data_IF_068831571129
#
_entry.id   IF_068831571129
#
_cell.length_a   1.000
_cell.length_b   1.000
_cell.length_c   1.000
_cell.angle_alpha   90.00
_cell.angle_beta   90.00
_cell.angle_gamma   90.00
#
_symmetry.space_group_name_H-M   'P 1'
#
loop_
_entity.id
_entity.type
_entity.pdbx_description
1 polymer ?
#
# COMPACT_ATOMS: atom_id res chain seq x y z
N UNK A 1 -2.31 -12.91 46.37
CA UNK A 1 -1.50 -11.82 44.99
C UNK A 1 -1.14 -11.96 44.68
N UNK A 2 0.54 -12.24 44.80
CA UNK A 2 1.64 -12.56 43.97
C UNK A 2 1.57 -13.57 42.77
N UNK A 3 0.42 -14.50 43.07
CA UNK A 3 0.50 -15.57 41.51
C UNK A 3 -0.66 -15.28 40.68
N UNK A 4 -1.13 -14.05 40.65
CA UNK A 4 -2.19 -13.11 39.82
C UNK A 4 -1.67 -11.71 38.79
N UNK A 5 -0.38 -10.90 39.70
CA UNK A 5 0.77 -10.28 39.03
C UNK A 5 1.30 -11.09 38.30
N UNK A 6 1.91 -11.81 38.24
CA UNK A 6 3.02 -12.74 37.13
C UNK A 6 2.41 -13.07 35.92
N UNK A 7 0.77 -13.41 36.25
CA UNK A 7 0.19 -13.93 34.76
C UNK A 7 -0.61 -12.75 34.14
N UNK A 8 -0.78 -11.22 35.12
CA UNK A 8 -0.85 -9.93 34.44
C UNK A 8 0.50 -9.73 33.70
N UNK A 9 1.86 -9.56 34.08
CA UNK A 9 3.07 -9.30 33.40
C UNK A 9 3.27 -10.15 32.25
N UNK A 10 2.90 -11.26 32.47
CA UNK A 10 3.23 -12.48 31.06
C UNK A 10 2.15 -11.99 30.28
N UNK A 11 0.65 -11.66 30.45
CA UNK A 11 -0.51 -10.91 28.90
C UNK A 11 0.52 -10.09 28.40
N UNK A 12 1.23 -9.36 29.74
CA UNK A 12 1.57 -7.65 28.80
C UNK A 12 2.69 -8.30 27.82
N UNK A 13 3.28 -9.21 27.91
CA UNK A 13 4.82 -9.33 27.47
C UNK A 13 4.32 -10.64 26.23
N UNK A 14 2.95 -11.20 26.00
CA UNK A 14 2.64 -11.64 24.65
C UNK A 14 1.82 -10.62 24.14
N UNK A 15 1.56 -9.51 24.27
CA UNK A 15 1.03 -8.35 23.52
C UNK A 15 1.30 -7.27 22.92
N UNK A 16 3.02 -7.52 22.25
CA UNK A 16 3.98 -6.85 21.73
C UNK A 16 3.99 -7.64 20.36
N UNK A 17 3.15 -7.80 19.23
CA UNK A 17 3.03 -8.19 18.27
C UNK A 17 3.96 -6.71 17.78
N UNK A 18 4.87 -6.81 17.46
CA UNK A 18 5.52 -5.44 16.49
C UNK A 18 4.49 -6.32 15.01
N UNK A 19 3.83 -5.28 14.55
CA UNK A 19 2.97 -5.60 12.85
C UNK A 19 4.62 -4.89 12.38
N UNK A 20 5.13 -6.05 11.86
CA UNK A 20 5.84 -5.50 10.56
C UNK A 20 5.16 -5.02 9.70
N UNK A 21 5.69 -3.68 9.25
CA UNK A 21 4.92 -2.87 7.90
C UNK A 21 4.62 -4.07 6.83
N UNK A 22 3.81 -4.36 6.24
CA UNK A 22 3.48 -5.31 5.01
C UNK A 22 3.81 -4.71 3.65
N UNK A 23 4.39 -5.34 2.53
CA UNK A 23 4.55 -4.81 1.30
C UNK A 23 3.09 -5.16 0.91
N UNK A 24 1.96 -4.51 0.16
CA UNK A 24 1.11 -4.77 -0.69
C UNK A 24 0.98 -4.28 -2.15
N UNK A 25 1.14 -5.18 -3.10
CA UNK A 25 1.11 -5.07 -4.70
C UNK A 25 0.07 -4.54 -5.20
N UNK A 26 -0.02 -3.83 -5.87
CA UNK A 26 -1.09 -3.53 -7.45
C UNK A 26 -0.63 -3.79 -8.71
N UNK A 27 -1.01 -4.45 -9.34
CA UNK A 27 -0.53 -4.82 -11.12
C UNK A 27 -2.35 -4.63 -11.60
N UNK A 28 -2.35 -4.05 -12.64
CA UNK A 28 -3.55 -4.50 -13.21
C UNK A 28 -3.62 -5.92 -14.06
N UNK A 29 -2.35 -6.49 -13.65
CA UNK A 29 -1.95 -8.15 -14.28
C UNK A 29 -2.51 -8.74 -13.40
N UNK A 30 -2.64 -8.41 -11.91
CA UNK A 30 -2.22 -9.13 -10.63
C UNK A 30 -3.94 -9.81 -10.53
N UNK A 31 -3.82 -11.04 -9.67
CA UNK A 31 -5.62 -11.69 -9.60
C UNK A 31 -6.16 -11.10 -8.39
N UNK A 32 -5.49 -10.18 -7.52
CA UNK A 32 -6.39 -9.52 -6.47
C UNK A 32 -6.50 -10.03 -5.18
N UNK A 33 -6.17 -11.50 -5.24
CA UNK A 33 -6.29 -12.79 -3.87
C UNK A 33 -5.70 -12.33 -2.67
N UNK A 34 -4.85 -11.57 -2.57
CA UNK A 34 -4.17 -11.47 -1.06
C UNK A 34 -2.79 -10.26 -1.24
N UNK A 35 -2.45 -9.93 -2.20
CA UNK A 35 -1.71 -8.25 -2.72
C UNK A 35 -0.60 -8.79 -2.37
N UNK A 36 0.24 -9.59 -2.04
CA UNK A 36 1.47 -9.92 -1.40
C UNK A 36 2.85 -10.64 -2.26
N UNK A 37 2.43 -10.39 -3.27
CA UNK A 37 2.96 -10.27 -4.99
C UNK A 37 2.67 -9.58 -5.87
N UNK A 38 3.05 -9.15 -7.03
CA UNK A 38 2.77 -9.07 -8.25
C UNK A 38 1.40 -9.68 -9.14
N UNK A 39 1.96 -11.38 -8.82
CA UNK A 39 1.12 -12.07 -9.65
C UNK A 39 -0.06 -12.31 -8.68
N UNK A 40 0.03 -11.85 -7.53
CA UNK A 40 -1.60 -11.92 -6.36
C UNK A 40 -1.76 -10.03 -6.36
N UNK A 41 -1.30 -9.72 -6.91
CA UNK A 41 -1.47 -8.23 -6.35
C UNK A 41 -3.02 -7.70 -6.93
N UNK A 42 -3.36 -6.70 -5.98
CA UNK A 42 -4.44 -6.22 -6.39
C UNK A 42 -4.69 -5.20 -7.80
N UNK A 43 -5.57 -5.52 -8.83
CA UNK A 43 -6.22 -4.85 -10.35
C UNK A 43 -5.94 -3.45 -9.97
N UNK A 44 -6.58 -2.62 -8.72
CA UNK A 44 -6.73 -1.47 -8.06
C UNK A 44 -5.73 -0.89 -7.35
N UNK A 45 -5.55 0.48 -6.80
CA UNK A 45 -5.22 1.30 -6.10
C UNK A 45 -6.02 1.14 -5.22
N UNK A 46 -7.50 1.40 -5.23
CA UNK A 46 -8.33 1.70 -4.39
C UNK A 46 -9.00 0.38 -3.53
N UNK A 47 -8.26 -1.06 -3.71
CA UNK A 47 -8.61 -2.36 -3.60
C UNK A 47 -7.66 -2.45 -2.49
N UNK A 48 -6.03 -2.00 -2.96
CA UNK A 48 -4.97 -2.26 -1.83
C UNK A 48 -5.22 -1.52 -0.77
N UNK A 49 -5.34 -0.12 -1.15
CA UNK A 49 -5.61 1.04 0.01
C UNK A 49 -6.58 0.10 0.85
N UNK A 50 -7.85 0.18 0.79
CA UNK A 50 -8.83 -0.76 1.33
C UNK A 50 -8.40 -1.73 2.51
N UNK A 51 -7.40 -2.63 1.69
CA UNK A 51 -6.66 -3.76 2.51
C UNK A 51 -5.67 -3.55 3.22
N UNK A 52 -5.03 -2.49 3.42
CA UNK A 52 -3.87 -1.74 3.64
C UNK A 52 -4.64 -1.76 5.12
N UNK A 53 -3.81 -1.68 6.19
CA UNK A 53 -3.28 -1.23 7.78
C UNK A 53 -1.96 0.08 8.23
N UNK A 54 -2.53 0.99 8.86
CA UNK A 54 -1.49 1.38 9.19
C UNK A 54 -0.10 1.06 9.61
N UNK A 55 0.80 1.95 8.56
CA UNK A 55 1.95 1.37 8.35
C UNK A 55 2.47 0.70 7.51
N UNK A 56 1.43 0.50 6.77
CA UNK A 56 1.43 -1.12 5.52
C UNK A 56 2.37 0.22 4.30
N UNK A 57 2.90 -0.72 2.91
CA UNK A 57 3.90 0.14 1.81
C UNK A 57 2.74 -0.28 1.21
N UNK A 58 2.48 0.38 -0.23
CA UNK A 58 1.91 -0.63 -1.47
C UNK A 58 2.74 0.14 -2.65
N UNK A 59 3.11 -0.66 -3.09
CA UNK A 59 3.54 -1.02 -4.61
C UNK A 59 3.21 -0.82 -5.64
N UNK A 60 3.18 -0.13 -6.17
CA UNK A 60 2.35 0.15 -7.52
C UNK A 60 3.19 0.03 -8.83
N UNK A 61 2.68 -0.99 -9.36
CA UNK A 61 3.04 -1.08 -10.62
C UNK A 61 3.01 -0.37 -12.16
N UNK A 62 3.42 -0.08 -13.24
CA UNK A 62 2.84 0.67 -14.28
C UNK A 62 1.85 0.75 -14.47
N UNK A 63 1.82 1.72 -15.07
CA UNK A 63 0.19 1.76 -15.86
C UNK A 63 -0.55 2.71 -15.25
N UNK A 64 -1.67 2.90 -16.29
CA UNK A 64 -2.73 3.99 -15.76
C UNK A 64 -4.04 3.49 -15.03
N UNK A 65 -4.55 4.21 -14.08
CA UNK A 65 -5.07 3.39 -13.04
C UNK A 65 -6.22 4.64 -13.20
N UNK A 66 -7.00 4.04 -13.72
CA UNK A 66 -8.77 5.66 -13.40
C UNK A 66 -9.31 5.40 -11.94
N UNK A 67 -9.16 5.99 -11.36
CA UNK A 67 -9.53 6.25 -10.37
C UNK A 67 -9.29 7.44 -9.41
N UNK A 68 -10.27 7.55 -8.51
CA UNK A 68 -10.00 8.46 -7.35
C UNK A 68 -10.28 7.88 -6.05
N UNK A 69 -8.82 8.33 -5.33
CA UNK A 69 -8.17 7.77 -4.25
C UNK A 69 -8.27 8.58 -2.76
N UNK A 70 -8.67 8.05 -1.94
CA UNK A 70 -8.54 8.35 -0.60
C UNK A 70 -7.30 7.47 0.15
N UNK A 71 -6.86 7.76 0.69
CA UNK A 71 -5.65 7.24 1.65
C UNK A 71 -6.25 7.21 2.85
N UNK A 72 -5.48 5.63 3.53
CA UNK A 72 -5.38 5.99 5.28
C UNK A 72 -4.89 6.32 5.79
N UNK A 73 -4.35 6.52 7.10
CA UNK A 73 -3.49 7.12 7.86
C UNK A 73 -2.18 6.22 7.97
N UNK A 74 -1.00 7.07 7.84
CA UNK A 74 0.16 6.00 7.88
C UNK A 74 -0.11 5.12 6.72
N UNK A 75 -0.05 5.02 5.45
CA UNK A 75 -0.19 4.32 4.27
C UNK A 75 0.85 5.32 3.64
N UNK A 76 1.74 4.36 2.72
CA UNK A 76 2.73 4.76 2.17
C UNK A 76 3.01 4.40 0.42
N UNK A 77 2.31 5.02 -0.45
CA UNK A 77 1.68 4.43 -1.73
C UNK A 77 2.86 5.26 -2.44
N UNK A 78 3.82 3.90 -3.19
CA UNK A 78 4.83 4.05 -4.46
C UNK A 78 4.11 3.84 -5.66
N UNK A 79 4.59 4.50 -6.73
CA UNK A 79 4.59 3.98 -8.06
C UNK A 79 5.65 4.68 -8.44
N UNK A 80 5.97 3.74 -9.93
CA UNK A 80 7.20 3.52 -10.21
C UNK A 80 7.89 2.31 -10.76
N UNK A 81 7.50 1.11 -10.15
CA UNK A 81 7.56 -0.16 -10.09
C UNK A 81 7.46 -0.93 -12.16
N UNK A 82 8.54 -1.86 -12.58
CA UNK A 82 7.79 -2.74 -13.39
C UNK A 82 6.92 -3.78 -12.87
N UNK A 83 6.41 -4.27 -12.03
CA UNK A 83 5.51 -5.44 -11.57
C UNK A 83 6.83 -6.71 -11.29
N UNK A 84 7.86 -6.55 -11.20
CA UNK A 84 8.50 -7.88 -10.70
C UNK A 84 9.40 -7.74 -9.84
N UNK A 85 9.62 -6.78 -9.31
CA UNK A 85 10.56 -6.20 -8.25
C UNK A 85 10.33 -7.46 -6.89
N UNK A 86 10.97 -7.58 -6.40
CA UNK A 86 11.30 -8.50 -5.01
C UNK A 86 11.15 -7.30 -3.79
N UNK A 87 10.74 -7.59 -2.58
CA UNK A 87 10.17 -6.94 -1.80
C UNK A 87 11.66 -6.03 -1.19
N UNK A 88 12.90 -6.75 -1.32
CA UNK A 88 13.94 -5.88 -0.84
C UNK A 88 14.79 -5.34 -2.18
N UNK A 89 13.77 -5.04 -3.39
CA UNK A 89 14.46 -4.39 -4.61
C UNK A 89 13.68 -2.80 -4.92
N UNK A 90 13.57 -2.23 -3.35
CA UNK A 90 12.56 -1.10 -3.91
C UNK A 90 13.13 0.36 -4.48
N UNK A 91 14.58 0.41 -3.99
CA UNK A 91 15.77 0.97 -4.80
C UNK A 91 16.17 1.14 -6.08
N UNK A 92 15.27 -0.15 -7.24
CA UNK A 92 15.14 -0.19 -8.35
C UNK A 92 14.14 0.12 -9.08
N UNK A 93 13.47 0.98 -8.31
CA UNK A 93 12.03 1.64 -8.78
C UNK A 93 12.15 2.87 -9.58
N UNK A 94 11.67 2.64 -10.90
CA UNK A 94 12.03 3.71 -12.18
C UNK A 94 10.89 4.48 -12.68
N UNK A 95 10.68 5.74 -11.25
CA UNK A 95 8.71 6.51 -11.83
C UNK A 95 9.30 7.12 -12.94
N UNK A 96 10.59 7.15 -13.85
CA UNK A 96 10.26 8.35 -15.18
C UNK A 96 10.07 7.57 -16.36
N UNK A 97 10.41 5.98 -16.18
CA UNK A 97 10.28 4.70 -17.35
C UNK A 97 8.85 3.89 -16.97
N UNK A 98 9.15 4.30 -15.64
CA UNK A 98 8.00 3.12 -15.42
C UNK A 98 6.69 3.76 -14.81
N UNK A 99 6.41 4.84 -15.67
CA UNK A 99 4.89 5.92 -15.36
C UNK A 99 3.64 4.90 -14.53
N UNK A 100 3.30 5.40 -13.08
CA UNK A 100 2.04 4.98 -12.76
C UNK A 100 1.39 6.40 -12.47
N UNK A 101 0.30 6.08 -12.95
CA UNK A 101 -0.84 7.13 -13.71
C UNK A 101 -2.05 6.78 -12.57
N UNK A 102 -2.52 7.86 -11.93
CA UNK A 102 -3.62 8.36 -10.99
C UNK A 102 -4.69 9.14 -12.33
N UNK A 103 -5.30 8.57 -13.08
CA UNK A 103 -6.47 9.45 -13.50
C UNK A 103 -7.72 9.51 -13.09
N UNK A 104 -8.16 10.62 -12.75
CA UNK A 104 -9.75 10.64 -12.32
C UNK A 104 -10.42 11.05 -13.66
N UNK A 105 -10.03 10.98 -15.10
CA UNK A 105 -11.02 11.37 -16.23
C UNK A 105 -11.89 10.74 -16.36
N UNK A 106 -13.27 11.74 -16.20
CA UNK A 106 -14.94 10.91 -16.33
C UNK A 106 -15.69 10.52 -15.04
N UNK A 107 -14.64 11.28 -13.73
CA UNK A 107 -14.93 10.47 -12.73
C UNK A 107 -15.79 11.64 -11.50
N UNK A 108 -15.81 13.17 -12.26
CA UNK A 108 -16.26 14.12 -11.73
C UNK A 108 -15.88 13.73 -9.91
N UNK A 109 -14.35 14.28 -9.57
CA UNK A 109 -14.19 13.71 -8.43
C UNK A 109 -12.31 14.11 -8.46
N UNK A 110 -12.30 14.18 -6.60
CA UNK A 110 -10.63 14.64 -6.35
C UNK A 110 -10.16 13.77 -6.83
N UNK A 111 -9.00 13.43 -7.13
CA UNK A 111 -8.26 12.63 -7.56
C UNK A 111 -7.76 11.97 -6.47
N UNK A 112 -6.65 12.42 -5.24
CA UNK A 112 -6.55 12.18 -4.25
C UNK A 112 -6.77 12.90 -3.07
N UNK A 113 -7.35 12.11 -2.09
CA UNK A 113 -7.64 12.59 -0.67
C UNK A 113 -6.66 11.98 0.30
N UNK A 114 -5.78 13.10 0.84
CA UNK A 114 -4.58 11.92 1.65
C UNK A 114 -5.34 12.20 3.66
N UNK A 115 -5.00 11.37 3.84
CA UNK A 115 -4.66 11.69 5.38
C UNK A 115 -3.41 12.06 5.95
N UNK A 116 -3.71 11.88 7.37
CA UNK A 116 -2.18 12.32 8.27
C UNK A 116 -0.96 11.33 7.72
N UNK A 117 -0.06 11.51 7.80
CA UNK A 117 1.13 10.69 8.28
C UNK A 117 1.20 9.95 7.19
N UNK A 118 0.29 10.35 5.62
CA UNK A 118 0.45 8.98 4.65
C UNK A 118 1.47 9.65 3.53
N UNK A 119 2.10 8.95 2.70
CA UNK A 119 3.36 9.48 1.82
C UNK A 119 2.66 8.98 0.17
N UNK A 120 2.56 9.63 -0.69
CA UNK A 120 2.46 9.47 -2.33
C UNK A 120 3.76 9.53 -3.06
N UNK A 121 4.24 9.06 -3.74
CA UNK A 121 5.53 9.71 -4.24
C UNK A 121 5.60 8.25 -5.73
N UNK A 122 5.93 8.63 -6.68
CA UNK A 122 6.34 8.49 -7.52
C UNK A 122 5.01 8.20 -9.10
N UNK A 123 4.04 9.09 -8.79
CA UNK A 123 3.07 9.50 -9.28
C UNK A 123 3.47 10.45 -10.27
N UNK A 124 2.19 10.19 -12.03
CA UNK A 124 1.44 11.33 -12.17
C UNK A 124 0.31 11.39 -11.90
N UNK A 125 -0.62 12.66 -11.69
CA UNK A 125 -1.63 12.86 -10.78
C UNK A 125 -3.06 13.41 -12.10
N UNK A 126 -3.14 12.97 -12.87
CA UNK A 126 -4.39 14.06 -13.78
C UNK A 126 -5.56 13.49 -13.53
N UNK A 127 -6.73 14.53 -14.42
CA UNK A 127 -7.88 14.76 -14.25
C UNK A 127 -8.71 15.18 -14.99
#
# INVERSE_FOLDING_TARGET
MLRLLIVFMAVLLISLHSASARTLYVSKTGDGSTGVSWETGFPTVTEAIESATAGDHIWVASGSYNEAISLKPEIELYGGFSGNENEDQFDLRNWRTNATILDATGLESTVVIAAENCTIDGFVITN
#
